data_IF_491001429417
#
_entry.id   IF_491001429417
#
_cell.length_a   1.000
_cell.length_b   1.000
_cell.length_c   1.000
_cell.angle_alpha   90.00
_cell.angle_beta   90.00
_cell.angle_gamma   90.00
#
_symmetry.space_group_name_H-M   'P 1'
#
loop_
_entity.id
_entity.type
_entity.pdbx_description
1 polymer ?
#
# COMPACT_ATOMS: atom_id res chain seq x y z
N UNK A 1 9.07 -0.74 13.09
CA UNK A 1 9.99 -0.67 11.73
C UNK A 1 10.65 0.40 12.00
N UNK A 2 11.61 0.95 11.53
CA UNK A 2 12.79 1.94 11.37
C UNK A 2 12.68 3.16 10.49
N UNK A 3 12.09 4.19 11.33
CA UNK A 3 12.08 5.50 10.48
C UNK A 3 13.11 6.67 11.24
N UNK A 4 13.42 7.45 10.07
CA UNK A 4 14.55 8.62 10.67
C UNK A 4 13.64 9.43 11.29
N UNK A 5 12.16 9.76 11.30
CA UNK A 5 11.31 10.55 11.62
C UNK A 5 9.55 10.33 11.27
N UNK A 6 8.76 10.36 12.17
CA UNK A 6 7.54 10.06 11.84
C UNK A 6 7.43 10.83 11.04
N UNK A 7 5.75 10.31 9.87
CA UNK A 7 5.24 11.28 9.64
C UNK A 7 3.72 10.81 9.63
N UNK A 8 3.57 11.57 10.58
CA UNK A 8 1.82 11.54 11.42
C UNK A 8 1.01 12.35 10.84
N UNK A 9 0.95 13.25 9.65
CA UNK A 9 0.35 14.12 8.57
C UNK A 9 -0.11 13.99 7.76
N UNK A 10 -1.44 13.77 7.23
CA UNK A 10 -2.03 13.43 6.00
C UNK A 10 -3.22 14.11 5.57
N UNK A 11 -2.96 14.35 4.27
CA UNK A 11 -3.62 15.87 3.14
C UNK A 11 -4.09 16.62 4.31
N UNK A 12 -3.71 17.95 4.25
CA UNK A 12 -4.32 19.28 4.41
C UNK A 12 -5.32 20.36 3.41
N UNK A 13 -5.89 21.33 3.84
CA UNK A 13 -6.48 21.68 3.83
C UNK A 13 -5.97 23.54 3.96
N UNK A 14 -4.95 23.87 2.58
CA UNK A 14 -4.68 25.56 3.18
C UNK A 14 -5.06 26.39 2.83
N UNK A 15 -5.12 27.47 3.66
CA UNK A 15 -5.45 28.95 3.28
C UNK A 15 -4.53 29.35 2.56
N UNK A 16 -4.24 29.80 1.29
CA UNK A 16 -3.53 30.37 0.26
C UNK A 16 -3.96 31.06 -0.84
N UNK A 17 -3.46 32.21 -0.68
CA UNK A 17 -4.50 33.75 -2.24
C UNK A 17 -5.82 33.79 -1.77
N UNK A 18 -6.39 34.12 -0.91
CA UNK A 18 -8.01 34.05 -0.86
C UNK A 18 -8.40 32.75 -0.77
N UNK A 19 -8.02 31.67 -0.44
CA UNK A 19 -8.87 30.39 -0.91
C UNK A 19 -8.62 29.21 -0.29
N UNK A 20 -8.96 28.45 0.16
CA UNK A 20 -9.06 26.89 0.33
C UNK A 20 -8.20 26.11 -0.90
N UNK A 21 -6.95 25.53 -0.37
CA UNK A 21 -6.29 24.57 -1.55
C UNK A 21 -6.00 23.24 -0.82
N UNK A 22 -6.22 22.63 -1.60
CA UNK A 22 -6.07 20.83 -1.20
C UNK A 22 -4.35 20.49 -1.13
N UNK A 23 -3.88 19.98 -0.16
CA UNK A 23 -2.48 19.60 0.11
C UNK A 23 -1.99 18.35 0.33
N UNK A 24 -1.12 17.57 -0.31
CA UNK A 24 -1.40 16.09 0.16
C UNK A 24 -1.40 15.02 -1.47
N UNK A 25 -2.71 13.89 -1.07
CA UNK A 25 -2.70 12.68 -1.80
C UNK A 25 -3.21 12.66 -3.05
N UNK A 26 -2.79 13.68 -3.90
CA UNK A 26 -2.96 13.69 -5.19
C UNK A 26 -1.98 13.27 -6.25
N UNK A 27 -0.86 13.20 -5.81
CA UNK A 27 0.28 12.66 -6.07
C UNK A 27 1.25 11.34 -5.89
N UNK A 28 1.19 10.69 -6.99
CA UNK A 28 2.04 9.40 -6.44
C UNK A 28 3.78 9.61 -6.51
N UNK A 29 4.31 8.82 -5.14
CA UNK A 29 5.27 8.95 -4.47
C UNK A 29 5.56 9.74 -2.92
N UNK A 30 6.62 10.26 -2.91
CA UNK A 30 7.13 10.97 -1.39
C UNK A 30 6.45 12.51 -1.88
N UNK A 31 5.95 12.83 -1.26
CA UNK A 31 5.39 14.21 -1.14
C UNK A 31 6.52 14.95 -0.39
N UNK A 32 6.26 15.80 -1.56
CA UNK A 32 7.89 17.22 -0.99
C UNK A 32 7.71 18.03 -0.02
N UNK A 33 6.66 17.98 0.80
CA UNK A 33 6.35 18.45 2.07
C UNK A 33 6.39 17.49 3.47
N UNK A 34 6.43 16.10 2.90
CA UNK A 34 5.84 15.34 3.90
C UNK A 34 5.35 14.81 4.54
N UNK A 35 3.96 16.04 4.07
CA UNK A 35 2.58 15.69 4.54
C UNK A 35 1.99 14.50 4.17
N UNK A 36 2.23 12.99 4.12
CA UNK A 36 1.48 11.75 4.12
C UNK A 36 2.15 10.72 4.91
N UNK A 37 0.86 10.43 5.42
CA UNK A 37 1.32 9.57 7.17
C UNK A 37 2.41 8.37 6.45
N UNK A 38 3.08 7.68 7.70
CA UNK A 38 3.37 6.31 7.09
C UNK A 38 1.78 5.37 7.86
N UNK A 39 2.35 4.41 7.02
CA UNK A 39 1.34 3.47 7.38
C UNK A 39 2.04 1.73 7.70
N UNK A 40 1.45 0.87 8.15
CA UNK A 40 1.54 -0.55 7.82
C UNK A 40 0.48 -1.45 7.85
N UNK A 41 0.72 -2.22 6.89
CA UNK A 41 -0.62 -3.36 6.63
C UNK A 41 0.08 -5.16 6.44
N UNK A 42 -0.87 -5.42 7.10
CA UNK A 42 -0.56 -6.91 7.00
C UNK A 42 -1.64 -7.75 6.27
N UNK A 43 -1.66 -8.09 5.16
CA UNK A 43 -2.66 -9.17 4.38
C UNK A 43 -2.53 -10.55 5.53
N UNK A 44 -3.27 -11.14 5.14
CA UNK A 44 -3.67 -12.60 5.83
C UNK A 44 -4.03 -13.58 4.57
N UNK A 45 -4.04 -14.91 5.18
CA UNK A 45 -4.88 -15.93 4.33
C UNK A 45 -4.39 -17.13 5.10
N UNK A 46 -5.75 -17.89 5.04
CA UNK A 46 -6.10 -19.13 5.67
C UNK A 46 -5.75 -20.66 4.45
N UNK A 47 -4.76 -19.81 3.37
CA UNK A 47 -4.58 -21.03 2.22
C UNK A 47 -5.75 -21.04 1.00
N UNK A 48 -6.60 -19.91 1.25
CA UNK A 48 -7.83 -20.48 0.75
C UNK A 48 -7.66 -19.64 -0.68
N UNK A 49 -6.69 -18.47 -1.03
CA UNK A 49 -6.08 -18.28 -2.08
C UNK A 49 -4.35 -18.37 -1.73
N UNK A 50 -4.50 -19.71 -3.17
CA UNK A 50 -3.51 -20.64 -3.43
C UNK A 50 -1.93 -19.22 -3.77
N UNK A 51 -2.25 -18.65 -4.51
CA UNK A 51 -1.41 -17.30 -5.39
C UNK A 51 -0.90 -16.69 -4.18
N UNK A 52 -1.47 -16.53 -3.11
CA UNK A 52 -1.00 -15.65 -2.02
C UNK A 52 0.12 -16.33 -1.30
N UNK A 53 0.03 -18.11 -0.95
CA UNK A 53 0.98 -18.21 -0.65
C UNK A 53 2.23 -18.24 -1.49
N UNK A 54 2.51 -18.26 -2.75
CA UNK A 54 3.77 -17.97 -3.76
C UNK A 54 3.94 -16.72 -4.14
N UNK A 55 3.22 -15.58 -3.75
CA UNK A 55 3.38 -13.82 -4.13
C UNK A 55 3.33 -12.99 -3.15
N UNK A 56 2.35 -13.20 -1.84
CA UNK A 56 2.46 -12.50 -0.80
C UNK A 56 1.77 -10.99 -1.58
N UNK A 57 2.06 -10.18 -0.85
CA UNK A 57 1.69 -8.66 -0.84
C UNK A 57 1.41 -8.52 -2.70
N UNK A 58 2.61 -9.09 -3.03
CA UNK A 58 2.69 -8.93 -4.89
C UNK A 58 1.49 -8.76 -5.42
N UNK A 59 0.69 -9.90 -5.37
CA UNK A 59 -0.20 -10.51 -5.88
C UNK A 59 -1.34 -9.26 -6.24
N UNK A 60 -1.46 -8.51 -5.20
CA UNK A 60 -2.47 -7.48 -4.70
C UNK A 60 -1.96 -5.88 -5.93
N UNK A 61 -1.11 -6.39 -6.00
CA UNK A 61 -0.68 -4.74 -6.90
C UNK A 61 -0.71 -4.70 -8.47
N UNK A 62 -2.04 -5.04 -8.84
CA UNK A 62 -2.43 -4.54 -9.75
C UNK A 62 -2.08 -5.49 -11.25
N UNK A 63 -3.14 -5.58 -12.04
CA UNK A 63 -2.54 -5.97 -13.50
C UNK A 63 -1.47 -5.86 -13.73
N UNK A 64 -0.64 -6.18 -14.36
CA UNK A 64 0.77 -6.30 -14.82
C UNK A 64 2.10 -5.94 -13.87
N UNK A 65 1.42 -5.16 -12.56
CA UNK A 65 2.49 -4.51 -11.84
C UNK A 65 3.05 -2.84 -12.39
N UNK A 66 2.13 -2.78 -13.13
CA UNK A 66 1.94 -1.69 -13.61
C UNK A 66 1.46 -0.32 -13.23
N UNK A 67 2.33 0.21 -12.01
CA UNK A 67 1.35 1.02 -11.28
C UNK A 67 0.94 2.38 -12.48
N UNK A 68 1.89 2.92 -13.48
CA UNK A 68 1.66 4.46 -13.76
C UNK A 68 1.37 3.63 -14.96
N UNK A 69 1.11 2.81 -15.40
CA UNK A 69 0.77 2.55 -17.21
C UNK A 69 -0.65 2.08 -17.57
N UNK A 70 -1.28 1.32 -17.04
CA UNK A 70 -2.43 0.20 -17.09
C UNK A 70 -3.48 0.31 -15.85
N UNK A 71 -3.50 1.40 -15.11
CA UNK A 71 -4.00 1.56 -14.21
C UNK A 71 -5.66 2.11 -14.84
N UNK A 72 -6.73 0.92 -14.43
CA UNK A 72 -7.92 1.63 -14.81
C UNK A 72 -8.05 2.87 -14.59
N UNK A 73 -8.78 4.29 -15.40
CA UNK A 73 -8.63 5.56 -15.30
C UNK A 73 -9.98 5.59 -14.63
N UNK A 74 -10.46 6.28 -13.37
CA UNK A 74 -11.53 6.38 -12.57
C UNK A 74 -13.25 6.79 -13.50
N UNK A 75 -13.15 7.43 -14.96
CA UNK A 75 -14.02 7.13 -15.40
C UNK A 75 -14.37 6.29 -16.63
N UNK A 76 -13.19 5.45 -16.83
CA UNK A 76 -13.47 3.90 -17.28
C UNK A 76 -14.07 2.62 -16.28
N UNK A 77 -13.45 2.57 -14.95
CA UNK A 77 -13.99 1.95 -14.03
C UNK A 77 -15.74 2.75 -13.49
N UNK A 78 -15.87 4.08 -13.53
CA UNK A 78 -17.70 4.24 -13.28
C UNK A 78 -18.34 3.75 -14.38
N UNK A 79 -17.83 3.68 -15.78
CA UNK A 79 -18.07 3.50 -16.51
C UNK A 79 -18.86 1.39 -17.05
N UNK A 80 -17.87 0.94 -16.12
CA UNK A 80 -18.21 -0.90 -16.22
C UNK A 80 -19.41 -0.79 -15.35
N UNK A 81 -20.31 -1.57 -16.47
CA UNK A 81 -21.53 -1.90 -15.82
C UNK A 81 -21.40 -2.63 -14.53
N UNK A 82 -20.53 -3.87 -14.29
CA UNK A 82 -20.62 -4.16 -12.72
C UNK A 82 -19.23 -3.25 -11.77
N UNK A 83 -18.23 -3.08 -12.17
CA UNK A 83 -17.18 -2.39 -11.31
C UNK A 83 -17.72 -0.97 -10.78
N UNK A 84 -18.08 0.12 -11.54
CA UNK A 84 -18.68 0.83 -11.53
C UNK A 84 -19.83 1.07 -10.57
N UNK A 85 -20.83 0.27 -10.05
CA UNK A 85 -21.43 0.01 -8.94
C UNK A 85 -20.78 -0.30 -7.80
N UNK A 86 -20.10 -0.34 -7.68
CA UNK A 86 -19.02 -0.46 -6.35
C UNK A 86 -18.54 0.26 -5.55
N UNK A 87 -18.32 0.50 -4.05
CA UNK A 87 -17.54 1.33 -3.56
C UNK A 87 -16.33 1.02 -3.77
N UNK A 88 -15.32 2.65 -4.08
CA UNK A 88 -14.29 2.50 -3.85
C UNK A 88 -13.68 1.90 -4.89
N UNK A 89 -14.56 2.19 -6.56
CA UNK A 89 -13.88 1.54 -8.15
C UNK A 89 -12.46 2.39 -8.43
N UNK A 90 -11.94 3.20 -8.02
CA UNK A 90 -10.42 3.19 -8.28
C UNK A 90 -9.51 2.66 -7.56
N UNK A 91 -9.58 1.51 -6.84
CA UNK A 91 -8.88 0.32 -6.51
C UNK A 91 -9.34 -0.85 -6.75
N UNK A 92 -9.42 -0.95 -8.19
CA UNK A 92 -9.64 -2.27 -8.82
C UNK A 92 -8.38 -2.89 -9.25
N UNK A 93 -7.67 -2.00 -9.47
CA UNK A 93 -6.15 -2.44 -9.42
C UNK A 93 -5.99 -3.37 -8.40
N UNK A 94 -6.43 -3.38 -7.08
CA UNK A 94 -5.87 -4.63 -6.18
C UNK A 94 -7.30 -5.72 -5.90
N UNK A 95 -7.22 -6.48 -7.47
CA UNK A 95 -7.91 -7.76 -7.27
C UNK A 95 -7.18 -8.95 -7.04
N UNK A 96 -8.03 -10.06 -7.14
CA UNK A 96 -7.03 -11.34 -6.81
C UNK A 96 -7.65 -12.02 -8.54
N UNK A 97 -6.71 -12.84 -8.48
CA UNK A 97 -6.46 -13.52 -10.12
C UNK A 97 -7.75 -14.28 -10.59
N UNK A 98 -8.19 -15.17 -9.83
CA UNK A 98 -9.52 -16.43 -10.05
C UNK A 98 -11.11 -14.90 -10.18
N UNK A 99 -10.96 -13.80 -9.87
CA UNK A 99 -11.70 -12.70 -10.53
C UNK A 99 -11.70 -12.23 -11.55
N UNK A 100 -10.72 -12.66 -11.83
CA UNK A 100 -10.90 -12.25 -13.47
C UNK A 100 -10.63 -13.19 -14.47
N UNK A 101 -11.81 -13.24 -15.99
CA UNK A 101 -11.45 -13.91 -16.83
C UNK A 101 -9.85 -13.86 -17.42
N UNK A 102 -9.40 -13.21 -17.57
CA UNK A 102 -7.75 -12.62 -17.90
C UNK A 102 -7.42 -11.92 -17.46
N UNK A 103 -6.31 -12.23 -15.85
CA UNK A 103 -6.06 -11.72 -15.09
C UNK A 103 -4.85 -10.37 -15.82
N UNK A 104 -4.79 -10.12 -16.64
CA UNK A 104 -4.07 -8.86 -17.44
C UNK A 104 -4.79 -8.10 -17.59
N UNK A 105 -6.39 -7.94 -17.61
CA UNK A 105 -7.51 -7.18 -18.04
C UNK A 105 -8.40 -6.91 -16.84
N UNK A 106 -8.25 -6.29 -16.34
CA UNK A 106 -9.04 -5.45 -14.82
C UNK A 106 -10.33 -5.45 -15.25
N UNK A 107 -10.94 -4.96 -16.50
CA UNK A 107 -12.18 -5.36 -17.16
C UNK A 107 -12.99 -6.49 -16.83
N UNK A 108 -12.15 -7.66 -17.08
CA UNK A 108 -12.03 -9.14 -17.54
C UNK A 108 -13.15 -9.70 -16.27
N UNK A 109 -13.99 -8.73 -15.19
CA UNK A 109 -14.89 -9.90 -14.31
C UNK A 109 -15.46 -10.92 -14.98
N UNK A 110 -14.93 -11.98 -13.89
CA UNK A 110 -16.03 -13.34 -13.84
C UNK A 110 -17.59 -13.34 -13.70
N UNK A 111 -18.48 -14.06 -13.76
CA UNK A 111 -19.77 -13.47 -13.02
C UNK A 111 -20.14 -13.00 -11.76
N UNK A 112 -21.16 -12.62 -12.01
CA UNK A 112 -21.78 -12.36 -9.96
C UNK A 112 -21.28 -13.63 -9.49
N UNK A 113 -22.15 -14.92 -9.97
CA UNK A 113 -22.64 -15.97 -9.66
C UNK A 113 -20.82 -17.01 -9.31
N UNK A 114 -20.29 -16.58 -9.59
CA UNK A 114 -18.55 -17.13 -9.94
C UNK A 114 -18.10 -16.41 -8.87
N UNK A 115 -17.86 -15.49 -8.35
CA UNK A 115 -17.48 -14.27 -7.62
C UNK A 115 -18.10 -14.26 -6.01
N UNK A 116 -19.78 -14.90 -6.34
CA UNK A 116 -19.91 -15.33 -4.72
C UNK A 116 -19.93 -16.45 -4.29
N UNK A 117 -19.66 -17.14 -5.23
CA UNK A 117 -19.14 -18.56 -5.17
C UNK A 117 -17.61 -18.76 -4.47
N UNK A 118 -16.82 -18.06 -5.18
CA UNK A 118 -15.44 -17.78 -4.72
C UNK A 118 -15.24 -17.03 -3.10
N UNK A 119 -15.95 -16.02 -3.06
CA UNK A 119 -16.30 -15.38 -1.68
C UNK A 119 -16.75 -16.83 -0.32
N UNK A 120 -17.84 -16.93 -1.04
CA UNK A 120 -18.27 -17.62 0.09
C UNK A 120 -16.92 -18.71 0.15
N UNK A 121 -16.64 -19.57 -0.95
CA UNK A 121 -15.22 -20.55 -0.39
C UNK A 121 -14.05 -19.70 0.56
N UNK A 122 -14.42 -18.49 1.11
CA UNK A 122 -13.26 -17.68 1.29
C UNK A 122 -12.17 -17.14 0.55
N UNK A 123 -12.26 -17.24 -0.99
CA UNK A 123 -10.99 -16.82 -1.69
C UNK A 123 -11.20 -14.93 -1.67
N UNK A 124 -10.48 -14.59 -0.40
CA UNK A 124 -10.11 -13.16 -0.61
C UNK A 124 -9.18 -13.00 0.59
N UNK A 125 -8.25 -11.86 0.65
CA UNK A 125 -7.26 -11.87 1.43
C UNK A 125 -8.16 -10.52 2.78
N UNK A 126 -7.61 -10.73 4.00
CA UNK A 126 -7.84 -9.96 5.48
C UNK A 126 -7.22 -9.33 5.16
N UNK A 127 -7.40 -7.84 5.26
CA UNK A 127 -6.14 -6.30 5.29
C UNK A 127 -6.43 -5.69 6.61
N UNK A 128 -5.43 -5.52 7.33
CA UNK A 128 -5.18 -4.76 8.30
C UNK A 128 -4.22 -3.95 8.12
N UNK A 129 -4.49 -2.62 8.24
CA UNK A 129 -4.43 -1.08 7.61
C UNK A 129 -3.54 -0.13 8.45
N UNK A 130 -2.84 -0.22 9.74
CA UNK A 130 -2.60 0.93 10.90
C UNK A 130 -2.73 2.25 10.01
N UNK A 131 -3.17 2.89 10.18
CA UNK A 131 -2.25 4.55 9.66
C UNK A 131 -1.90 5.60 10.59
N UNK A 132 -0.91 6.47 10.41
CA UNK A 132 -0.56 7.18 11.92
C UNK A 132 -1.71 8.67 12.01
N UNK A 133 -1.88 9.12 10.74
CA UNK A 133 -2.87 10.21 11.21
C UNK A 133 -4.66 9.83 10.90
N UNK A 134 -4.86 8.91 10.19
CA UNK A 134 -6.07 8.10 9.72
C UNK A 134 -6.84 7.72 10.75
N UNK A 135 -6.27 6.80 11.53
CA UNK A 135 -6.88 6.07 12.66
C UNK A 135 -6.64 6.24 14.15
N UNK A 136 -4.69 6.09 13.80
CA UNK A 136 -4.15 5.84 14.95
C UNK A 136 -4.45 6.94 16.33
N UNK A 137 -4.68 8.33 15.66
CA UNK A 137 -5.62 9.12 16.94
C UNK A 137 -6.62 8.52 17.52
N UNK A 138 -7.06 7.85 17.16
CA UNK A 138 -8.77 7.35 17.78
C UNK A 138 -8.87 6.06 18.15
N UNK A 139 -7.51 5.45 17.80
CA UNK A 139 -7.44 3.88 18.59
C UNK A 139 -7.62 2.70 17.62
N UNK A 140 -7.56 3.56 16.62
CA UNK A 140 -8.60 2.05 15.18
C UNK A 140 -6.82 1.94 13.99
N UNK A 141 -7.68 1.11 13.34
CA UNK A 141 -7.09 0.35 12.14
C UNK A 141 -8.01 0.01 11.38
N UNK A 142 -7.81 0.48 9.97
CA UNK A 142 -8.95 0.03 9.00
C UNK A 142 -9.09 -1.13 8.82
N UNK A 143 -10.11 -2.24 9.39
CA UNK A 143 -10.30 -3.23 8.61
C UNK A 143 -10.68 -2.97 7.05
N UNK A 144 -10.32 -4.11 6.36
CA UNK A 144 -10.69 -4.19 4.80
C UNK A 144 -10.16 -5.44 4.55
N UNK A 145 -10.36 -5.89 3.36
CA UNK A 145 -10.43 -6.95 2.43
C UNK A 145 -9.82 -6.43 1.11
N UNK A 146 -9.35 -7.97 0.08
CA UNK A 146 -8.88 -7.87 -1.06
C UNK A 146 -9.50 -8.84 -1.68
N UNK A 147 -10.39 -8.41 -2.44
CA UNK A 147 -11.31 -9.58 -3.63
C UNK A 147 -11.34 -9.21 -5.22
N UNK A 148 -12.14 -8.74 -5.45
CA UNK A 148 -12.59 -8.20 -6.95
C UNK A 148 -11.95 -7.06 -7.18
N UNK A 149 -11.48 -6.57 -5.86
CA UNK A 149 -11.20 -5.08 -5.79
C UNK A 149 -10.95 -4.94 -4.67
N UNK A 150 -10.00 -3.73 -3.62
CA UNK A 150 -9.82 -3.57 -2.40
C UNK A 150 -11.28 -2.56 -1.92
N UNK A 151 -11.66 -3.72 -0.75
CA UNK A 151 -13.05 -3.13 0.20
C UNK A 151 -12.42 -2.87 1.44
N UNK A 152 -13.19 -1.79 2.09
CA UNK A 152 -13.88 -1.77 3.26
C UNK A 152 -14.31 -2.24 3.81
N UNK A 153 -14.19 -2.88 5.51
CA UNK A 153 -15.32 -3.96 5.54
C UNK A 153 -16.74 -2.76 5.72
N UNK A 154 -17.70 -3.53 6.47
CA UNK A 154 -18.99 -2.99 6.69
C UNK A 154 -19.23 -2.38 7.60
N UNK A 155 -19.73 -0.83 8.01
CA UNK A 155 -19.78 -0.35 9.01
C UNK A 155 -19.03 1.63 8.25
N UNK A 156 -18.76 2.46 9.84
CA UNK A 156 -18.08 3.55 9.47
C UNK A 156 -17.02 3.42 9.77
N UNK A 157 -16.04 4.18 8.74
CA UNK A 157 -14.35 3.67 8.44
C UNK A 157 -14.16 4.94 9.64
N UNK A 158 -12.96 4.68 10.19
CA UNK A 158 -12.18 5.75 11.34
C UNK A 158 -11.98 6.95 10.84
N UNK A 159 -12.31 8.14 9.57
CA UNK A 159 -12.37 9.26 8.83
C UNK A 159 -13.29 9.38 8.02
N UNK A 160 -13.44 10.59 7.62
CA UNK A 160 -14.44 10.70 6.63
C UNK A 160 -13.85 12.27 5.78
N UNK A 161 -14.20 12.80 4.76
CA UNK A 161 -13.94 13.74 3.55
C UNK A 161 -14.14 15.12 4.43
N UNK A 162 -13.43 16.32 4.86
CA UNK A 162 -13.63 17.50 5.62
C UNK A 162 -13.80 18.34 4.28
N UNK A 163 -13.88 18.22 3.38
CA UNK A 163 -14.13 19.06 2.12
C UNK A 163 -14.95 18.84 1.68
N UNK A 164 -16.00 20.26 1.53
CA UNK A 164 -17.01 20.64 0.40
C UNK A 164 -17.02 20.76 -0.56
N UNK A 165 -17.22 19.99 -1.86
CA UNK A 165 -16.98 20.70 -3.38
C UNK A 165 -17.91 21.84 -3.72
N UNK A 166 -18.94 21.37 -3.40
CA UNK A 166 -19.49 22.89 -3.50
C UNK A 166 -19.34 24.45 -3.28
N UNK A 167 -18.83 24.63 -2.01
CA UNK A 167 -18.43 25.81 -1.31
C UNK A 167 -16.50 25.55 -1.33
N UNK A 168 -16.06 24.74 -2.04
CA UNK A 168 -14.72 24.89 -2.00
C UNK A 168 -13.87 25.37 -1.33
N UNK A 169 -14.58 24.72 -0.17
CA UNK A 169 -13.68 25.47 1.62
C UNK A 169 -14.03 23.94 2.78
N UNK A 170 -13.37 24.07 3.95
CA UNK A 170 -13.66 22.89 4.83
C UNK A 170 -15.11 22.59 4.96
N UNK A 171 -15.71 21.56 5.52
CA UNK A 171 -16.92 21.24 6.20
C UNK A 171 -16.87 21.84 7.66
N UNK A 172 -15.57 21.82 8.71
CA UNK A 172 -15.31 21.94 9.99
C UNK A 172 -14.28 22.48 10.02
N UNK A 173 -13.81 23.16 11.09
CA UNK A 173 -12.58 23.64 11.61
C UNK A 173 -12.33 23.15 13.32
N UNK A 174 -11.05 23.24 13.61
CA UNK A 174 -10.93 23.28 14.79
C UNK A 174 -11.76 24.03 15.71
N UNK A 175 -12.11 23.49 17.30
CA UNK A 175 -12.93 24.12 17.81
C UNK A 175 -12.00 24.88 18.85
N UNK A 176 -12.41 25.96 19.14
CA UNK A 176 -10.99 26.71 19.55
C UNK A 176 -11.11 26.75 21.08
N UNK A 177 -12.72 26.57 21.44
CA UNK A 177 -12.53 26.35 23.08
C UNK A 177 -12.02 24.59 23.44
N UNK A 178 -11.67 23.82 22.73
CA UNK A 178 -11.52 22.53 23.14
C UNK A 178 -9.81 22.54 22.63
N UNK A 179 -9.46 23.25 21.25
CA UNK A 179 -8.26 23.22 20.99
C UNK A 179 -6.91 24.12 21.03
N UNK A 180 -7.71 25.51 21.60
CA UNK A 180 -6.99 26.48 21.40
C UNK A 180 -6.74 27.17 20.61
N UNK A 181 -7.32 27.02 19.06
CA UNK A 181 -6.93 27.43 17.84
C UNK A 181 -7.93 26.60 17.39
N UNK A 182 -8.35 27.45 15.94
CA UNK A 182 -8.97 27.51 14.87
C UNK A 182 -8.58 26.71 13.12
N UNK A 183 -7.68 26.66 13.35
CA UNK A 183 -6.16 26.38 12.38
C UNK A 183 -4.84 25.80 12.55
N UNK A 184 -4.38 24.98 12.23
CA UNK A 184 -2.67 24.54 12.47
C UNK A 184 -2.06 25.80 11.80
N UNK A 185 -0.82 25.68 11.42
CA UNK A 185 -0.32 26.52 11.06
C UNK A 185 0.77 25.81 9.42
N UNK A 186 0.30 26.45 8.33
CA UNK A 186 1.78 25.35 7.42
C UNK A 186 3.03 25.66 7.96
N UNK A 187 3.47 25.95 8.13
CA UNK A 187 4.83 26.33 8.43
C UNK A 187 5.40 25.07 9.28
N UNK A 188 4.47 24.78 10.91
CA UNK A 188 4.85 24.09 11.68
C UNK A 188 4.62 22.65 11.01
N UNK A 189 3.45 22.38 10.20
CA UNK A 189 3.93 20.80 9.93
C UNK A 189 4.42 20.84 8.80
N UNK A 190 5.35 21.69 7.91
CA UNK A 190 6.48 21.73 7.06
C UNK A 190 7.85 21.53 7.63
N UNK A 191 7.83 22.48 9.03
CA UNK A 191 8.87 22.39 9.66
C UNK A 191 8.82 20.64 10.63
N UNK A 192 7.62 20.40 10.97
CA UNK A 192 7.40 19.00 11.64
C UNK A 192 7.49 19.38 13.08
N UNK A 193 6.63 20.55 13.57
CA UNK A 193 7.12 21.00 15.03
C UNK A 193 5.89 20.33 15.40
N UNK A 194 5.09 19.55 15.33
CA UNK A 194 3.85 19.09 15.96
C UNK A 194 4.30 17.65 15.75
N UNK A 195 4.24 17.29 17.00
CA UNK A 195 4.38 16.03 17.70
C UNK A 195 3.05 15.41 18.21
N UNK A 196 2.97 13.94 18.34
CA UNK A 196 2.12 13.02 19.08
C UNK A 196 1.18 13.52 20.38
N UNK A 197 1.36 14.27 20.99
CA UNK A 197 0.97 15.68 21.86
C UNK A 197 0.38 16.53 21.52
N UNK A 198 0.53 17.03 20.19
CA UNK A 198 0.34 18.45 19.76
C UNK A 198 -1.08 18.12 19.07
N UNK A 199 -2.08 19.18 18.86
CA UNK A 199 -3.19 19.14 17.93
C UNK A 199 -2.75 19.22 16.40
N UNK A 200 -2.87 18.11 15.95
CA UNK A 200 -2.26 17.78 14.43
C UNK A 200 -3.57 17.67 13.78
N UNK A 201 -4.81 16.91 14.03
CA UNK A 201 -5.92 16.40 13.42
C UNK A 201 -6.91 16.35 14.16
N UNK A 202 -8.04 16.68 13.05
CA UNK A 202 -9.76 16.94 13.76
C UNK A 202 -10.25 15.83 13.77
N UNK A 203 -11.11 15.36 14.79
CA UNK A 203 -12.13 14.76 15.79
C UNK A 203 -13.35 15.31 15.15
N UNK A 204 -14.39 14.24 15.28
CA UNK A 204 -15.64 15.14 15.66
C UNK A 204 -16.13 15.33 16.86
N UNK A 205 -15.21 14.92 18.28
CA UNK A 205 -15.19 15.25 19.51
C UNK A 205 -14.69 17.40 19.25
N UNK A 206 -13.24 17.59 18.01
CA UNK A 206 -13.25 18.55 18.30
C UNK A 206 -13.04 19.56 17.21
N UNK A 207 -14.23 19.18 16.25
CA UNK A 207 -14.94 19.66 14.95
C UNK A 207 -15.91 21.02 15.74
N UNK A 208 -16.02 21.90 14.78
CA UNK A 208 -17.44 22.88 14.80
C UNK A 208 -17.22 23.12 13.27
N UNK A 209 -18.46 23.41 13.02
CA UNK A 209 -19.07 23.78 11.64
C UNK A 209 -17.73 25.00 11.05
N UNK A 210 -17.85 25.04 9.88
CA UNK A 210 -16.78 25.97 9.64
C UNK A 210 -17.08 27.24 9.38
N UNK A 211 -16.55 28.27 9.86
CA UNK A 211 -16.63 29.37 9.63
C UNK A 211 -16.27 30.37 8.59
N UNK A 212 -17.01 30.48 7.71
CA UNK A 212 -16.54 30.98 6.76
C UNK A 212 -16.16 32.51 6.32
N UNK A 213 -17.00 33.72 7.67
CA UNK A 213 -16.92 35.02 7.47
C UNK A 213 -15.67 35.20 8.77
N UNK A 214 -14.58 34.22 9.35
CA UNK A 214 -13.48 34.31 10.20
C UNK A 214 -12.33 34.80 9.51
N UNK A 215 -11.45 35.86 10.10
CA UNK A 215 -10.33 36.62 8.76
C UNK A 215 -9.65 35.56 8.77
N UNK A 216 -9.43 34.68 7.82
CA UNK A 216 -8.46 33.47 7.60
C UNK A 216 -7.15 34.22 7.22
N UNK A 217 -5.93 33.56 7.36
CA UNK A 217 -5.22 33.98 6.56
C UNK A 217 -4.06 32.98 6.27
N UNK A 218 -3.23 33.44 5.19
CA UNK A 218 -2.62 32.72 4.36
C UNK A 218 -1.56 31.89 5.50
N UNK A 219 -1.77 30.44 5.07
CA UNK A 219 -0.81 29.63 5.96
C UNK A 219 -1.75 28.93 6.88
N UNK A 220 -2.90 29.58 7.32
CA UNK A 220 -3.89 28.72 8.24
C UNK A 220 -4.39 27.04 7.71
N UNK A 221 -4.44 26.14 8.23
CA UNK A 221 -4.12 25.06 7.70
C UNK A 221 -5.46 24.26 8.41
N UNK A 222 -6.18 23.32 7.47
CA UNK A 222 -7.07 22.39 8.65
C UNK A 222 -6.79 21.17 7.94
N UNK A 223 -6.57 19.90 8.83
CA UNK A 223 -6.56 18.66 8.37
C UNK A 223 -7.91 18.27 7.35
N UNK A 224 -7.56 17.49 6.21
CA UNK A 224 -8.52 17.29 5.30
C UNK A 224 -9.69 15.92 5.65
N UNK A 225 -8.59 15.28 6.68
CA UNK A 225 -9.75 13.97 7.17
C UNK A 225 -10.18 14.58 8.35
N UNK A 226 -11.87 14.39 8.61
CA UNK A 226 -11.86 14.39 9.91
C UNK A 226 -12.40 12.86 10.86
N UNK A 227 -11.72 12.89 11.81
CA UNK A 227 -11.17 11.25 12.51
C UNK A 227 -12.62 11.01 13.07
N UNK A 228 -13.41 9.95 13.22
CA UNK A 228 -14.26 9.28 14.15
C UNK A 228 -13.97 7.96 14.45
N UNK A 229 -14.52 7.67 15.63
CA UNK A 229 -14.48 5.87 15.87
C UNK A 229 -15.40 5.28 15.06
N UNK A 230 -14.57 4.19 14.45
CA UNK A 230 -15.60 3.30 13.37
C UNK A 230 -16.37 2.75 14.19
N UNK A 231 -17.26 1.91 13.36
CA UNK A 231 -18.40 0.76 14.12
C UNK A 231 -18.82 -0.17 13.16
N UNK A 232 -19.25 -0.74 13.15
CA UNK A 232 -19.33 -2.43 12.60
C UNK A 232 -18.01 -3.20 12.38
N UNK A 233 -17.96 -4.01 11.22
CA UNK A 233 -16.48 -4.56 10.86
C UNK A 233 -15.11 -3.11 10.98
N UNK A 234 -15.28 -2.49 10.27
CA UNK A 234 -14.76 -1.84 10.47
C UNK A 234 -13.59 -1.21 11.52
N UNK A 235 -14.53 -1.90 13.21
CA UNK A 235 -13.76 -1.57 14.40
C UNK A 235 -13.30 -3.22 15.02
N UNK A 236 -13.09 -3.77 14.10
CA UNK A 236 -12.82 -5.35 14.34
C UNK A 236 -11.10 -5.10 15.16
N UNK A 237 -10.64 -4.10 14.51
CA UNK A 237 -8.98 -4.23 14.40
C UNK A 237 -8.79 -2.56 15.69
N UNK A 238 -8.38 -2.75 16.73
CA UNK A 238 -8.41 -1.64 17.20
C UNK A 238 -6.79 -1.44 17.59
N UNK A 239 -6.05 -0.20 18.07
CA UNK A 239 -4.88 0.09 18.38
C UNK A 239 -4.65 0.08 19.64
N UNK A 240 -3.84 -0.68 20.15
CA UNK A 240 -3.43 -0.84 21.50
C UNK A 240 -2.51 0.67 22.26
N UNK A 241 -2.99 1.26 23.15
CA UNK A 241 -2.68 2.28 23.58
C UNK A 241 -1.75 3.42 22.85
N UNK A 242 -2.44 3.63 21.85
CA UNK A 242 -1.72 4.91 20.67
C UNK A 242 -0.16 4.27 20.08
N UNK A 243 -0.57 3.73 18.71
CA UNK A 243 1.18 3.67 17.97
C UNK A 243 1.92 4.64 18.60
N UNK A 244 3.53 4.63 18.50
CA UNK A 244 4.31 5.60 18.78
C UNK A 244 5.64 5.32 17.52
N UNK A 245 6.16 6.50 17.58
CA UNK A 245 7.41 6.62 17.28
C UNK A 245 8.64 6.78 17.85
N UNK A 246 9.47 6.34 18.56
CA UNK A 246 9.99 6.40 19.62
C UNK A 246 11.69 5.88 19.22
N UNK A 247 12.77 6.12 19.59
CA UNK A 247 13.89 5.86 19.32
C UNK A 247 14.49 5.51 17.78
N UNK A 248 14.10 6.20 16.84
CA UNK A 248 14.10 5.53 15.75
C UNK A 248 13.03 4.75 15.12
N UNK A 249 12.14 4.30 15.77
CA UNK A 249 11.20 2.80 15.58
C UNK A 249 9.80 3.53 15.43
N UNK A 250 8.86 2.88 15.27
CA UNK A 250 7.75 2.63 15.33
C UNK A 250 7.43 1.54 15.98
N UNK A 251 6.69 1.71 17.25
CA UNK A 251 5.93 0.53 17.62
C UNK A 251 4.47 0.58 17.55
N UNK A 252 3.32 -0.11 16.93
CA UNK A 252 2.46 -0.64 16.52
C UNK A 252 2.15 -1.96 16.90
N UNK A 253 0.92 -1.54 18.14
CA UNK A 253 0.17 -2.91 18.55
C UNK A 253 -1.63 -2.67 18.20
N UNK A 254 -1.46 -4.36 16.95
CA UNK A 254 -3.24 -4.10 16.84
C UNK A 254 -3.31 -5.50 17.74
N UNK A 255 -5.00 -5.09 17.70
CA UNK A 255 -5.56 -6.27 18.67
C UNK A 255 -6.81 -6.78 17.80
N UNK A 256 -7.19 -7.54 17.54
CA UNK A 256 -8.73 -8.11 16.65
C UNK A 256 -8.77 -9.87 17.48
N UNK A 257 -10.14 -9.80 17.73
CA UNK A 257 -10.65 -11.21 18.29
C UNK A 257 -10.40 -11.64 16.86
N UNK A 258 -10.24 -13.84 17.39
CA UNK A 258 -9.30 -14.54 16.46
C UNK A 258 -10.80 -14.81 15.74
N UNK A 259 -11.84 -15.16 16.30
CA UNK A 259 -13.40 -14.80 15.50
C UNK A 259 -13.99 -13.93 15.58
N UNK A 260 -14.22 -12.89 14.34
CA UNK A 260 -14.95 -11.59 14.50
C UNK A 260 -16.72 -12.52 14.32
N UNK A 261 -16.86 -13.18 13.95
CA UNK A 261 -17.92 -14.23 13.42
C UNK A 261 -18.65 -13.32 11.96
N UNK A 262 -17.69 -12.51 11.06
CA UNK A 262 -17.70 -12.01 9.85
C UNK A 262 -16.70 -12.97 8.84
N UNK A 263 -16.78 -14.22 8.67
CA UNK A 263 -16.21 -15.00 7.88
C UNK A 263 -16.10 -14.85 5.99
N UNK A 264 -17.25 -13.52 5.95
CA UNK A 264 -16.68 -12.70 4.28
C UNK A 264 -16.13 -11.82 3.93
N UNK A 265 -15.75 -11.05 5.29
CA UNK A 265 -14.48 -10.38 5.18
C UNK A 265 -13.51 -10.31 6.39
N UNK A 266 -13.31 -11.13 7.16
CA UNK A 266 -12.04 -11.51 7.87
C UNK A 266 -11.83 -13.01 7.91
N UNK A 267 -10.72 -12.89 7.67
CA UNK A 267 -10.33 -14.73 8.03
C UNK A 267 -10.09 -15.18 9.53
N UNK A 268 -11.05 -16.05 9.76
CA UNK A 268 -11.07 -16.47 11.03
C UNK A 268 -9.73 -17.21 11.63
N UNK A 269 -9.27 -16.40 12.74
CA UNK A 269 -8.24 -17.59 13.53
C UNK A 269 -8.68 -18.18 14.27
N UNK A 270 -7.99 -19.96 14.22
CA UNK A 270 -8.02 -21.08 14.93
C UNK A 270 -6.63 -21.65 14.89
N UNK A 271 -7.04 -21.85 16.23
CA UNK A 271 -5.48 -22.93 17.05
C UNK A 271 -5.15 -24.08 16.22
N UNK A 272 -3.93 -24.46 16.09
CA UNK A 272 -2.88 -25.72 15.54
C UNK A 272 -3.22 -25.41 13.79
N UNK A 273 -3.80 -23.79 13.25
CA UNK A 273 -3.44 -23.77 11.82
C UNK A 273 -2.15 -22.99 11.74
N UNK A 274 -2.16 -22.84 10.32
CA UNK A 274 -0.98 -22.23 9.87
C UNK A 274 -1.61 -21.17 8.74
N UNK A 275 -1.27 -20.11 8.78
CA UNK A 275 -1.93 -18.75 7.87
C UNK A 275 -0.37 -17.97 7.03
N UNK A 276 -0.68 -17.55 6.12
CA UNK A 276 0.13 -17.15 5.13
C UNK A 276 -0.20 -15.57 5.33
N UNK A 277 1.12 -15.04 5.69
CA UNK A 277 0.87 -13.47 5.76
C UNK A 277 2.49 -12.79 5.19
N UNK A 278 1.58 -11.63 4.87
CA UNK A 278 2.48 -10.54 3.99
C UNK A 278 2.58 -9.38 4.58
N UNK A 279 3.28 -8.80 5.04
CA UNK A 279 3.75 -6.66 5.41
C UNK A 279 3.83 -6.26 4.82
N UNK A 280 3.61 -4.71 4.29
CA UNK A 280 4.25 -3.71 4.02
C UNK A 280 4.06 -2.86 4.64
N UNK A 281 5.19 -1.72 4.37
CA UNK A 281 5.39 -0.71 5.46
C UNK A 281 5.34 0.95 3.98
N UNK A 282 4.82 2.02 4.45
CA UNK A 282 4.83 3.11 3.90
C UNK A 282 5.48 4.07 4.73
N UNK A 283 6.17 4.79 4.03
CA UNK A 283 7.17 6.32 4.81
C UNK A 283 6.46 7.54 3.93
N UNK A 284 5.94 8.63 4.11
CA UNK A 284 5.96 9.46 3.89
C UNK A 284 5.15 8.94 2.07
N UNK A 285 4.36 8.02 1.77
CA UNK A 285 4.18 7.87 0.74
C UNK A 285 2.71 7.35 0.21
N UNK A 286 2.22 7.84 -1.17
CA UNK A 286 1.05 7.46 -1.51
C UNK A 286 1.69 6.54 -2.90
N UNK A 287 0.91 5.46 -2.97
CA UNK A 287 1.03 4.17 -4.23
C UNK A 287 1.51 3.17 -3.76
N UNK A 288 1.83 1.80 -4.48
CA UNK A 288 2.69 0.84 -4.36
C UNK A 288 3.84 0.93 -4.67
N UNK A 289 4.80 1.73 -5.26
CA UNK A 289 5.76 2.05 -5.69
C UNK A 289 6.68 3.06 -4.48
N UNK A 290 6.01 3.26 -3.33
CA UNK A 290 6.74 3.44 -2.48
C UNK A 290 6.44 3.29 -1.13
N UNK A 291 6.03 1.61 -1.70
CA UNK A 291 6.29 1.26 0.46
C UNK A 291 7.06 -0.24 -0.21
N UNK A 292 7.72 -0.93 1.04
CA UNK A 292 8.67 -1.84 1.19
C UNK A 292 7.52 -2.71 1.44
N UNK A 293 7.45 -4.33 0.81
CA UNK A 293 6.60 -5.44 1.00
C UNK A 293 7.09 -6.66 1.07
N UNK A 294 6.95 -7.26 2.13
CA UNK A 294 7.40 -8.98 2.54
C UNK A 294 7.87 -9.82 1.34
N UNK A 295 8.03 -10.74 1.27
CA UNK A 295 7.86 -12.20 0.85
C UNK A 295 6.72 -12.54 1.55
N UNK A 296 5.82 -13.48 1.30
CA UNK A 296 4.69 -14.54 1.97
C UNK A 296 5.99 -14.88 3.14
N UNK A 297 5.30 -14.96 4.23
CA UNK A 297 5.83 -15.64 5.29
C UNK A 297 4.92 -16.77 6.11
N UNK A 298 5.14 -17.60 6.50
CA UNK A 298 3.94 -18.64 7.71
C UNK A 298 3.78 -18.44 9.05
N UNK A 299 2.69 -17.87 9.20
CA UNK A 299 2.45 -17.53 11.05
C UNK A 299 1.55 -18.64 11.59
N UNK A 300 1.87 -19.23 12.30
CA UNK A 300 1.59 -20.69 12.72
C UNK A 300 1.03 -19.80 14.23
N UNK A 301 -0.20 -20.42 14.16
CA UNK A 301 -1.09 -20.77 15.67
C UNK A 301 -0.60 -21.98 16.45
N UNK A 302 0.07 -22.33 17.71
CA UNK A 302 0.42 -23.75 17.88
C UNK A 302 1.08 -24.38 17.29
N UNK A 303 1.74 -23.95 15.72
CA UNK A 303 2.35 -24.67 14.80
C UNK A 303 3.50 -24.33 14.66
N UNK A 304 4.40 -25.20 14.35
CA UNK A 304 5.66 -24.35 13.25
C UNK A 304 5.36 -24.14 12.10
N UNK A 305 6.43 -22.62 12.38
CA UNK A 305 6.29 -22.33 11.48
C UNK A 305 7.20 -20.82 11.00
N UNK A 306 7.41 -19.98 10.19
CA UNK A 306 8.13 -18.81 10.07
C UNK A 306 8.51 -18.16 11.00
N UNK A 307 6.66 -17.80 11.26
CA UNK A 307 6.37 -16.48 12.55
C UNK A 307 5.44 -17.48 13.43
N UNK A 308 5.96 -17.85 14.98
CA UNK A 308 5.49 -18.48 15.82
C UNK A 308 4.65 -17.37 16.16
N UNK A 309 3.07 -17.87 16.65
CA UNK A 309 2.28 -17.13 17.74
C UNK A 309 2.36 -17.63 18.86
N UNK A 310 2.88 -16.95 19.97
CA UNK A 310 2.86 -17.16 21.36
C UNK A 310 1.57 -17.06 22.15
N UNK A 311 1.22 -18.18 22.84
CA UNK A 311 -0.31 -18.06 23.40
C UNK A 311 -0.13 -17.04 24.90
N UNK A 312 -0.92 -16.84 25.23
CA UNK A 312 -0.61 -15.87 26.44
C UNK A 312 -2.34 -15.84 27.12
N UNK A 313 -2.09 -16.02 28.60
CA UNK A 313 -3.45 -15.97 29.23
C UNK A 313 -4.03 -14.38 29.73
N UNK A 314 -4.85 -14.14 30.09
CA UNK A 314 -5.32 -12.82 30.27
C UNK A 314 -5.58 -11.64 29.29
N UNK A 315 -5.67 -10.64 29.89
CA UNK A 315 -6.05 -9.39 28.52
C UNK A 315 -5.23 -9.32 27.78
N UNK A 316 -3.56 -8.89 28.15
CA UNK A 316 -2.73 -8.49 27.23
C UNK A 316 -1.59 -9.70 27.09
N UNK A 317 -1.07 -9.53 26.54
CA UNK A 317 0.60 -10.30 26.38
C UNK A 317 1.88 -10.02 27.18
N UNK A 318 2.64 -10.69 27.40
CA UNK A 318 3.81 -10.64 28.19
C UNK A 318 5.05 -10.23 26.67
N UNK A 319 5.25 -9.48 26.70
CA UNK A 319 6.28 -8.37 25.20
C UNK A 319 7.75 -8.98 25.77
N UNK A 320 7.91 -10.12 26.00
CA UNK A 320 9.23 -10.68 26.76
C UNK A 320 9.58 -12.02 25.77
N UNK A 321 9.01 -11.92 24.56
CA UNK A 321 9.58 -12.82 23.57
C UNK A 321 10.59 -12.30 22.82
N UNK A 322 11.41 -12.86 21.69
CA UNK A 322 12.63 -12.54 20.88
C UNK A 322 11.41 -12.20 19.68
N UNK A 323 11.83 -10.48 19.18
CA UNK A 323 11.25 -10.17 18.08
C UNK A 323 11.58 -11.21 17.09
N UNK A 324 10.71 -11.21 15.90
CA UNK A 324 10.69 -12.25 14.60
C UNK A 324 11.09 -10.70 13.51
N UNK A 325 12.30 -10.64 13.07
CA UNK A 325 12.86 -10.31 11.96
C UNK A 325 12.16 -10.08 10.67
N UNK A 326 11.17 -9.74 9.72
CA UNK A 326 10.50 -9.75 8.82
C UNK A 326 11.29 -8.78 7.86
N UNK A 327 11.98 -8.93 6.78
CA UNK A 327 12.49 -8.21 5.44
C UNK A 327 11.78 -7.87 4.60
N UNK A 328 12.03 -6.23 4.41
CA UNK A 328 10.84 -6.05 3.55
C UNK A 328 11.53 -5.83 2.02
N UNK A 329 11.34 -5.35 0.94
CA UNK A 329 11.75 -5.04 -0.56
C UNK A 329 11.17 -3.89 -0.64
N UNK A 330 11.82 -3.01 -1.78
CA UNK A 330 10.90 -2.20 -2.50
C UNK A 330 10.87 -3.02 -3.39
N UNK A 331 9.55 -2.81 -4.05
CA UNK A 331 9.15 -3.93 -5.13
C UNK A 331 9.96 -3.80 -6.16
N UNK A 332 11.04 -3.17 -6.73
CA UNK A 332 12.18 -3.16 -7.84
C UNK A 332 13.54 -3.68 -6.88
N UNK A 333 13.42 -4.17 -6.00
CA UNK A 333 14.75 -4.28 -5.55
C UNK A 333 15.10 -5.61 -4.94
N UNK A 334 14.03 -6.96 -5.45
CA UNK A 334 13.68 -7.94 -5.50
C UNK A 334 15.39 -8.67 -6.00
N UNK A 335 16.21 -8.92 -5.35
CA UNK A 335 17.80 -10.15 -6.35
C UNK A 335 17.64 -10.97 -6.43
N UNK A 336 18.30 -12.13 -7.38
CA UNK A 336 18.59 -13.65 -7.98
C UNK A 336 17.74 -14.26 -6.61
N UNK A 337 19.11 -13.86 -5.79
CA UNK A 337 18.87 -14.77 -4.41
C UNK A 337 17.91 -14.59 -3.78
N UNK A 338 17.37 -14.02 -3.79
CA UNK A 338 15.34 -13.99 -3.19
C UNK A 338 14.68 -14.75 -3.86
N UNK A 339 14.63 -14.53 -5.58
CA UNK A 339 13.89 -14.89 -6.58
C UNK A 339 13.45 -16.68 -6.48
N UNK A 340 15.25 -17.12 -6.13
CA UNK A 340 15.55 -18.59 -5.94
C UNK A 340 15.21 -19.14 -4.80
N UNK A 341 15.08 -18.39 -3.91
CA UNK A 341 14.78 -18.52 -2.41
C UNK A 341 13.49 -19.88 -2.24
N UNK A 342 13.61 -20.54 -1.21
CA UNK A 342 11.96 -21.54 -0.68
C UNK A 342 10.73 -20.13 -0.31
N UNK A 343 11.29 -18.92 -0.21
CA UNK A 343 10.38 -17.68 0.10
C UNK A 343 9.67 -17.24 -0.76
N UNK A 344 10.39 -17.26 -2.27
CA UNK A 344 9.79 -16.73 -3.15
C UNK A 344 8.69 -17.79 -4.07
N UNK A 345 7.41 -17.34 -4.00
CA UNK A 345 6.54 -18.05 -4.86
C UNK A 345 6.94 -18.15 -6.03
N UNK A 346 7.36 -17.51 -6.88
CA UNK A 346 7.85 -17.85 -8.04
C UNK A 346 9.02 -18.53 -8.77
N UNK A 347 9.86 -19.02 -7.39
CA UNK A 347 11.23 -19.91 -7.50
C UNK A 347 11.11 -20.94 -8.52
N UNK A 348 10.15 -21.59 -8.19
CA UNK A 348 9.87 -23.00 -9.45
C UNK A 348 9.69 -22.54 -10.82
N UNK A 349 9.27 -21.31 -10.99
CA UNK A 349 8.61 -20.82 -12.72
C UNK A 349 10.16 -20.47 -13.20
N UNK A 350 10.45 -19.72 -12.18
CA UNK A 350 12.26 -18.88 -12.58
C UNK A 350 12.86 -20.32 -12.73
N UNK A 351 13.44 -21.50 -12.16
CA UNK A 351 13.68 -22.73 -12.02
C UNK A 351 13.40 -23.40 -13.38
N UNK A 352 12.44 -23.19 -13.52
CA UNK A 352 11.45 -23.97 -14.96
C UNK A 352 12.58 -23.15 -16.25
N UNK A 353 13.01 -22.17 -16.36
CA UNK A 353 14.02 -20.84 -17.61
C UNK A 353 12.95 -20.03 -17.62
N UNK A 354 11.63 -19.28 -16.59
CA UNK A 354 10.50 -18.11 -16.91
C UNK A 354 11.73 -16.75 -17.17
N UNK A 355 11.98 -16.33 -17.84
CA UNK A 355 12.29 -15.06 -17.70
C UNK A 355 12.38 -14.50 -16.27
N UNK A 356 13.05 -13.45 -16.05
CA UNK A 356 12.71 -12.12 -15.51
C UNK A 356 13.43 -11.32 -15.43
N UNK A 357 12.88 -10.07 -15.42
CA UNK A 357 13.50 -8.69 -15.21
C UNK A 357 13.56 -8.01 -14.06
N UNK A 358 14.61 -7.75 -14.42
CA UNK A 358 15.51 -6.97 -12.80
C UNK A 358 14.89 -5.48 -12.29
N UNK A 359 14.06 -5.09 -13.16
CA UNK A 359 13.48 -3.65 -12.46
C UNK A 359 11.93 -3.85 -11.83
N UNK A 360 11.77 -4.97 -11.65
CA UNK A 360 10.10 -5.34 -11.44
C UNK A 360 10.57 -6.88 -10.34
N UNK A 361 9.11 -6.45 -9.13
CA UNK A 361 9.34 -7.82 -8.91
C UNK A 361 9.35 -8.90 -9.77
N UNK A 362 10.33 -9.63 -9.78
CA UNK A 362 9.62 -10.95 -11.22
C UNK A 362 8.61 -11.89 -10.73
N UNK A 363 8.61 -12.16 -9.22
CA UNK A 363 7.04 -12.87 -8.83
C UNK A 363 6.09 -12.57 -10.08
N UNK A 364 5.81 -11.58 -10.07
CA UNK A 364 4.50 -11.21 -10.85
C UNK A 364 4.68 -11.19 -12.22
N UNK A 365 6.54 -10.96 -12.65
CA UNK A 365 6.28 -11.52 -14.60
C UNK A 365 6.28 -13.16 -14.29
N UNK A 366 6.56 -13.64 -13.75
CA UNK A 366 6.71 -15.15 -13.74
C UNK A 366 5.35 -15.46 -13.43
N UNK A 367 4.54 -15.30 -12.29
CA UNK A 367 2.48 -15.11 -12.25
C UNK A 367 1.94 -14.65 -13.35
N UNK A 368 2.45 -14.01 -13.89
CA UNK A 368 1.49 -13.04 -15.01
C UNK A 368 1.73 -12.93 -16.18
N UNK A 369 2.67 -13.56 -16.57
CA UNK A 369 3.72 -14.00 -18.07
C UNK A 369 3.92 -12.03 -18.54
N UNK A 370 4.32 -11.41 -17.24
CA UNK A 370 4.56 -10.05 -17.88
C UNK A 370 6.01 -9.78 -18.43
N UNK A 371 6.83 -10.88 -18.20
CA UNK A 371 7.70 -10.57 -19.31
C UNK A 371 7.65 -11.14 -20.77
N UNK A 372 6.71 -12.18 -20.91
CA UNK A 372 6.33 -12.11 -22.25
C UNK A 372 5.92 -10.94 -23.10
N UNK A 373 5.33 -10.06 -23.06
CA UNK A 373 4.98 -8.83 -22.83
C UNK A 373 5.73 -8.10 -23.55
N UNK A 374 7.23 -7.93 -22.76
CA UNK A 374 7.92 -7.27 -22.71
C UNK A 374 9.30 -7.88 -23.62
N UNK A 375 9.26 -9.23 -23.81
CA UNK A 375 10.45 -10.21 -24.32
C UNK A 375 10.75 -9.78 -25.36
N UNK A 376 9.61 -9.39 -26.55
CA UNK A 376 10.33 -9.14 -27.90
C UNK A 376 11.09 -7.57 -27.62
N UNK A 377 10.56 -6.67 -26.79
CA UNK A 377 11.07 -5.57 -26.59
C UNK A 377 12.55 -5.49 -26.32
N UNK A 378 12.64 -6.22 -25.04
CA UNK A 378 14.09 -6.48 -24.47
C UNK A 378 14.54 -6.97 -25.69
N UNK A 379 14.34 -8.42 -25.87
CA UNK A 379 15.50 -8.39 -27.14
C UNK A 379 15.47 -7.93 -28.62
N UNK A 380 14.79 -6.93 -28.90
CA UNK A 380 15.07 -5.84 -29.92
C UNK A 380 16.19 -5.16 -29.24
N UNK A 381 16.15 -4.76 -27.89
CA UNK A 381 16.97 -3.55 -27.61
C UNK A 381 18.53 -4.08 -27.27
N UNK A 382 18.23 -5.98 -26.64
CA UNK A 382 19.82 -6.53 -26.66
C UNK A 382 20.48 -6.49 -28.02
N UNK A 383 19.67 -6.64 -29.29
CA UNK A 383 19.79 -7.02 -30.68
C UNK A 383 20.83 -5.77 -30.73
N UNK A 384 19.47 -4.37 -30.80
CA UNK A 384 20.22 -3.40 -30.95
C UNK A 384 21.63 -3.11 -30.75
N UNK A 385 21.72 -2.99 -29.15
CA UNK A 385 23.01 -3.17 -28.31
C UNK A 385 24.29 -3.81 -29.04
N UNK A 386 24.19 -4.84 -29.38
CA UNK A 386 24.98 -5.96 -29.90
C UNK A 386 25.82 -5.64 -31.28
N UNK A 387 24.50 -4.71 -32.22
CA UNK A 387 24.91 -4.76 -33.65
C UNK A 387 25.87 -3.24 -32.79
N UNK A 388 25.22 -1.99 -32.47
CA UNK A 388 26.11 -1.02 -32.09
C UNK A 388 27.13 -1.91 -31.80
N UNK A 389 27.64 -2.20 -30.87
CA UNK A 389 29.13 -2.62 -30.40
C UNK A 389 29.18 -2.92 -31.85
N UNK A 390 29.44 -4.22 -32.42
CA UNK A 390 29.95 -4.76 -33.36
C UNK A 390 30.36 -3.83 -34.61
N UNK A 391 29.50 -3.06 -34.88
CA UNK A 391 29.48 -1.57 -35.14
C UNK A 391 31.13 -0.92 -35.03
N UNK A 392 30.63 -0.40 -33.70
CA UNK A 392 31.88 0.37 -33.18
C UNK A 392 33.44 -0.38 -33.30
N UNK A 393 33.51 -1.64 -32.89
CA UNK A 393 34.25 -2.38 -33.26
C UNK A 393 35.00 -2.46 -34.53
N UNK A 394 34.15 -2.84 -35.21
CA UNK A 394 34.12 -2.68 -36.89
C UNK A 394 35.34 -1.39 -37.50
N UNK A 395 34.50 -0.17 -36.98
CA UNK A 395 34.09 1.08 -37.19
C UNK A 395 35.65 1.31 -36.37
N UNK A 396 35.98 1.21 -35.50
CA UNK A 396 37.97 1.00 -34.84
C UNK A 396 38.45 0.37 -35.35
N UNK A 397 38.24 -0.96 -36.06
CA UNK A 397 39.42 -1.56 -36.64
C UNK A 397 39.90 -0.76 -38.00
N UNK A 398 38.53 -0.42 -38.72
CA UNK A 398 39.15 0.05 -40.04
C UNK A 398 39.53 1.45 -39.91
N UNK A 399 39.37 2.09 -39.07
CA UNK A 399 40.04 3.65 -38.78
C UNK A 399 41.61 3.09 -38.19
N UNK A 400 41.90 2.00 -37.70
CA UNK A 400 43.29 1.32 -37.03
C UNK A 400 44.03 1.17 -38.37
N UNK A 401 43.32 0.52 -39.23
CA UNK A 401 43.83 -0.29 -40.52
C UNK A 401 44.20 1.12 -41.46
N UNK A 402 43.30 2.32 -41.93
CA UNK A 402 43.96 3.00 -42.44
C UNK A 402 44.81 3.81 -42.01
N UNK A 403 44.74 4.25 -40.63
CA UNK A 403 46.11 5.23 -39.96
C UNK A 403 47.39 4.18 -40.07
N UNK A 404 46.88 2.97 -40.01
CA UNK A 404 48.76 1.87 -40.04
C UNK A 404 49.04 2.39 -41.53
N UNK A 405 48.02 2.24 -42.81
CA UNK A 405 48.55 2.33 -43.93
C UNK A 405 49.11 3.77 -43.95
N UNK A 406 48.41 4.62 -43.47
CA UNK A 406 49.11 5.69 -43.65
C UNK A 406 50.87 5.99 -42.98
N UNK A 407 50.54 5.05 -42.46
CA UNK A 407 52.01 5.42 -41.65
C UNK A 407 53.29 4.79 -41.76
N UNK A 408 52.66 3.38 -42.83
CA UNK A 408 53.37 2.59 -44.03
C UNK A 408 53.57 3.48 -45.15
N UNK A 409 52.84 4.12 -45.62
CA UNK A 409 53.24 5.26 -47.00
C UNK A 409 53.76 6.19 -46.80
N UNK A 410 54.96 6.37 -46.30
CA UNK A 410 55.86 7.67 -46.00
C UNK A 410 57.15 7.10 -46.24
#
# INVERSE_FOLDING_TARGET
WPARQPSIYHDMLKFDGGKWVRYGASVAGPQPQGIYEDRVTMLVDDGSVPEFARYGGYITVGDRMRFFTNEAKPAEVKAHPYLGQKRNQVEVGKHLPATRKDINDWASVVPEEELAALRKGGYFLDLWHWRAHRGNPVGASDDQFVFDARYGDSGRGAFTDNWDAQKQQPRFMLDPQKTSQRALKWDDLIQRKLGFDDVYFITEDTAVPFDANYAWKDGDTIPRRLLRRPNGSHADITVVGSARWKDGFWDVTLKRAMDTGKPTDDKIMVDKRIYNVAFAVHRHALGSRWHNVSLPVTLGLGRDAELIATRFDGNEPTWNQPWHTVTLFYPGQVNWANLNSKKHGGAENIKKGVPVKYRHSEIQLAHYGVEVEFADAVRRQWLLTVLAGVLLIAGFGVALNLLLKRKQGV
#
